data_IF_455240881870
#
_entry.id   IF_455240881870
#
_cell.length_a   1.000
_cell.length_b   1.000
_cell.length_c   1.000
_cell.angle_alpha   90.00
_cell.angle_beta   90.00
_cell.angle_gamma   90.00
#
_symmetry.space_group_name_H-M   'P 1'
#
loop_
_entity.id
_entity.type
_entity.pdbx_description
1 polymer ?
#
# COMPACT_ATOMS: atom_id res chain seq x y z
N UNK A 1 -16.76 -40.39 -36.59
CA UNK A 1 -17.36 -38.58 -35.97
C UNK A 1 -16.61 -37.60 -35.50
N UNK A 2 -15.85 -37.08 -36.29
CA UNK A 2 -14.88 -36.09 -35.41
C UNK A 2 -15.45 -34.89 -34.71
N UNK A 3 -15.39 -35.07 -32.71
CA UNK A 3 -15.73 -33.85 -32.66
C UNK A 3 -13.97 -33.32 -32.78
N UNK A 4 -14.25 -32.17 -33.32
CA UNK A 4 -13.14 -30.93 -33.60
C UNK A 4 -13.22 -30.51 -32.05
N UNK A 5 -12.41 -30.26 -31.38
CA UNK A 5 -11.57 -29.57 -30.35
C UNK A 5 -12.26 -28.33 -30.60
N UNK A 6 -13.22 -27.52 -30.36
CA UNK A 6 -13.18 -25.85 -30.51
C UNK A 6 -11.82 -25.46 -30.06
N UNK A 7 -10.32 -24.87 -30.53
CA UNK A 7 -9.93 -24.33 -30.01
C UNK A 7 -9.91 -23.41 -30.11
N UNK A 8 -10.60 -22.72 -28.67
CA UNK A 8 -11.04 -21.04 -28.73
C UNK A 8 -10.08 -20.52 -29.10
N UNK A 9 -9.75 -19.34 -29.91
CA UNK A 9 -9.12 -18.50 -30.33
C UNK A 9 -8.49 -17.75 -28.99
N UNK A 10 -7.29 -17.12 -28.98
CA UNK A 10 -7.35 -16.71 -27.54
C UNK A 10 -7.42 -15.41 -27.97
N UNK A 11 -8.30 -14.80 -26.58
CA UNK A 11 -9.52 -13.75 -26.55
C UNK A 11 -8.26 -12.78 -26.62
N UNK A 12 -8.82 -12.13 -28.11
CA UNK A 12 -8.09 -10.91 -28.20
C UNK A 12 -8.63 -9.48 -26.98
N UNK A 13 -7.32 -8.91 -26.62
CA UNK A 13 -7.52 -7.80 -25.77
C UNK A 13 -7.77 -6.66 -26.81
N UNK A 14 -9.21 -6.21 -25.70
CA UNK A 14 -10.06 -4.53 -27.07
C UNK A 14 -8.71 -3.82 -26.84
N UNK A 15 -8.84 -3.14 -27.72
CA UNK A 15 -7.79 -1.52 -27.53
C UNK A 15 -8.51 -0.68 -26.22
N UNK A 16 -9.55 -0.80 -25.87
CA UNK A 16 -9.80 0.04 -24.91
C UNK A 16 -9.81 -0.17 -23.43
N UNK A 17 -9.04 -1.38 -23.72
CA UNK A 17 -9.05 -1.85 -22.20
C UNK A 17 -7.44 -1.08 -21.96
N UNK A 18 -6.63 -0.71 -22.10
CA UNK A 18 -5.07 0.27 -22.07
C UNK A 18 -5.63 1.47 -21.42
N UNK A 19 -6.91 1.97 -22.06
CA UNK A 19 -7.68 3.35 -21.77
C UNK A 19 -7.61 2.83 -20.40
N UNK A 20 -8.85 1.75 -20.23
CA UNK A 20 -8.95 1.53 -18.66
C UNK A 20 -8.13 1.45 -17.57
N UNK A 21 -6.95 0.68 -18.25
CA UNK A 21 -5.78 0.31 -17.65
C UNK A 21 -4.95 1.68 -16.98
N UNK A 22 -5.31 2.77 -18.11
CA UNK A 22 -4.24 4.07 -17.56
C UNK A 22 -5.61 4.75 -16.44
N UNK A 23 -6.48 5.41 -16.83
CA UNK A 23 -7.39 5.46 -16.43
C UNK A 23 -7.38 4.40 -14.37
N UNK A 24 -7.79 3.72 -14.65
CA UNK A 24 -7.54 2.94 -13.22
C UNK A 24 -6.46 3.16 -12.40
N UNK A 25 -4.86 3.12 -13.13
CA UNK A 25 -3.72 3.20 -12.39
C UNK A 25 -3.76 4.74 -12.18
N UNK A 26 -3.70 5.72 -12.88
CA UNK A 26 -3.80 7.34 -12.36
C UNK A 26 -4.85 7.44 -11.14
N UNK A 27 -5.82 6.93 -10.49
CA UNK A 27 -7.16 6.68 -9.98
C UNK A 27 -6.38 5.85 -8.81
N UNK A 28 -5.52 5.08 -8.78
CA UNK A 28 -4.64 4.29 -7.86
C UNK A 28 -3.60 4.71 -7.39
N UNK A 29 -2.73 5.48 -7.99
CA UNK A 29 -1.45 6.56 -8.30
C UNK A 29 -2.33 7.97 -6.75
N UNK A 30 -3.58 8.18 -6.98
CA UNK A 30 -3.57 9.74 -6.26
C UNK A 30 -4.36 8.91 -4.71
N UNK A 31 -3.97 7.28 -4.40
CA UNK A 31 -3.75 7.04 -3.18
C UNK A 31 -2.99 7.01 -2.17
N UNK A 32 -1.77 6.31 -2.91
CA UNK A 32 -0.19 6.58 -2.08
C UNK A 32 0.08 7.76 -1.56
N UNK A 33 -0.52 8.58 -3.54
CA UNK A 33 -0.03 10.06 -3.41
C UNK A 33 -0.89 10.90 -2.14
N UNK A 34 -1.64 10.87 -2.05
CA UNK A 34 -2.19 11.31 -0.33
C UNK A 34 -2.19 11.40 0.98
N UNK A 35 -1.49 9.16 0.42
CA UNK A 35 -1.33 8.83 2.02
C UNK A 35 0.22 9.36 2.06
N UNK A 36 1.77 9.51 1.11
CA UNK A 36 2.44 9.78 1.55
C UNK A 36 2.88 11.27 1.67
N UNK A 37 1.92 12.36 1.60
CA UNK A 37 2.57 13.24 1.98
C UNK A 37 2.76 13.88 3.46
N UNK A 38 2.28 12.90 4.02
CA UNK A 38 2.22 13.16 5.66
C UNK A 38 4.05 13.29 5.90
N UNK A 39 4.91 12.18 5.74
CA UNK A 39 6.05 11.69 5.85
C UNK A 39 7.20 13.24 5.70
N UNK A 40 7.21 13.64 4.86
CA UNK A 40 8.13 14.26 3.95
C UNK A 40 8.03 15.39 4.50
N UNK A 41 6.26 16.31 5.11
CA UNK A 41 5.82 17.20 5.75
C UNK A 41 5.75 17.22 7.50
N UNK A 42 6.18 15.92 7.87
CA UNK A 42 6.15 15.92 9.47
C UNK A 42 6.46 17.13 10.49
N UNK A 43 7.92 17.50 9.99
CA UNK A 43 8.09 18.12 11.45
C UNK A 43 7.18 19.86 11.21
N UNK A 44 6.74 20.24 9.66
CA UNK A 44 5.89 20.88 9.42
C UNK A 44 4.60 21.22 10.24
N UNK A 45 3.94 19.77 9.59
CA UNK A 45 2.91 19.39 10.07
C UNK A 45 2.24 19.47 12.04
N UNK A 46 4.31 18.87 12.96
CA UNK A 46 3.99 18.84 13.98
C UNK A 46 4.01 20.17 14.29
N UNK A 47 4.72 20.81 14.25
CA UNK A 47 4.26 22.84 14.09
C UNK A 47 3.68 23.18 14.17
N UNK A 48 3.14 23.26 12.78
CA UNK A 48 1.83 23.84 12.34
C UNK A 48 0.02 23.65 13.01
N UNK A 49 0.66 22.39 13.93
CA UNK A 49 -0.65 21.46 14.47
C UNK A 49 -0.38 21.34 16.45
N UNK A 50 1.24 21.63 16.21
CA UNK A 50 1.24 22.17 18.09
C UNK A 50 1.46 20.55 18.43
N UNK A 51 2.05 19.77 17.68
CA UNK A 51 2.12 18.01 18.13
C UNK A 51 3.14 17.39 18.61
N UNK A 52 3.34 16.74 19.56
CA UNK A 52 4.33 15.95 20.01
C UNK A 52 5.13 14.49 19.26
N UNK A 53 5.52 14.06 18.87
CA UNK A 53 6.03 13.06 17.78
C UNK A 53 5.04 11.72 18.14
N UNK A 54 4.54 11.54 19.30
CA UNK A 54 3.20 10.10 19.73
C UNK A 54 2.34 10.40 19.26
N UNK A 55 1.94 11.99 19.40
CA UNK A 55 0.69 12.50 18.71
C UNK A 55 0.44 12.48 17.14
N UNK A 56 1.97 12.84 16.57
CA UNK A 56 2.25 12.88 15.12
C UNK A 56 2.16 11.62 14.48
N UNK A 57 2.11 10.83 14.73
CA UNK A 57 2.08 9.02 14.51
C UNK A 57 0.42 9.23 13.96
N UNK A 58 -0.38 9.59 14.57
CA UNK A 58 -1.93 9.05 14.58
C UNK A 58 -2.16 10.09 12.70
N UNK A 59 -1.63 11.12 12.58
CA UNK A 59 -1.66 11.55 10.81
C UNK A 59 -1.72 10.33 10.05
N UNK A 60 -0.94 9.64 10.06
CA UNK A 60 -0.04 8.86 9.09
C UNK A 60 -1.23 7.28 9.36
N UNK A 61 -1.61 6.83 10.79
CA UNK A 61 -2.05 5.84 10.82
C UNK A 61 -3.59 6.00 10.79
N UNK A 62 -4.75 6.80 10.76
CA UNK A 62 -5.90 7.27 10.89
C UNK A 62 -6.27 6.87 9.50
N UNK A 63 -5.44 6.96 8.29
CA UNK A 63 -5.35 6.74 6.97
C UNK A 63 -5.24 5.37 6.91
N UNK A 64 -4.91 4.11 7.56
CA UNK A 64 -4.96 2.93 7.97
C UNK A 64 -5.96 2.34 8.22
N UNK A 65 -6.58 3.38 9.43
CA UNK A 65 -7.48 2.66 9.63
C UNK A 65 -9.25 2.42 9.17
N UNK A 66 -9.35 3.07 8.13
CA UNK A 66 -10.55 3.18 7.47
C UNK A 66 -10.01 1.83 6.47
N UNK A 67 -8.81 1.76 5.90
CA UNK A 67 -8.34 0.38 5.17
C UNK A 67 -8.37 -0.69 5.55
N UNK A 68 -8.01 -0.58 7.39
CA UNK A 68 -8.49 -2.05 8.07
C UNK A 68 -9.60 -2.14 8.23
N UNK A 69 -11.06 -1.32 8.46
CA UNK A 69 -12.49 -1.62 8.47
C UNK A 69 -12.98 -1.85 7.14
N UNK A 70 -12.91 -1.32 6.02
CA UNK A 70 -13.00 -1.46 4.65
C UNK A 70 -12.52 -2.90 4.10
N UNK A 71 -11.26 -3.33 4.58
CA UNK A 71 -10.74 -4.23 3.81
C UNK A 71 -11.63 -5.71 3.03
N UNK A 72 -12.71 -6.04 4.28
CA UNK A 72 -13.77 -7.66 3.81
C UNK A 72 -14.82 -6.38 3.43
N UNK A 73 -15.44 -5.40 3.61
CA UNK A 73 -16.68 -4.68 3.30
C UNK A 73 -16.44 -4.27 1.89
N UNK A 74 -15.28 -3.81 1.27
CA UNK A 74 -15.29 -2.99 -0.25
C UNK A 74 -15.15 -4.52 -1.13
N UNK A 75 -14.78 -6.02 -0.84
CA UNK A 75 -14.77 -7.09 -1.37
C UNK A 75 -16.34 -7.50 -1.47
N UNK A 76 -16.87 -7.01 -0.42
CA UNK A 76 -18.68 -7.94 -0.47
C UNK A 76 -19.34 -6.75 -1.14
N UNK A 77 -19.05 -5.32 -1.37
CA UNK A 77 -19.59 -4.31 -1.75
C UNK A 77 -19.23 -4.28 -3.02
N UNK A 78 -18.05 -4.72 -3.55
CA UNK A 78 -17.90 -4.55 -5.24
C UNK A 78 -18.40 -5.05 -6.25
N UNK A 79 -19.34 -6.24 -6.00
CA UNK A 79 -20.20 -7.02 -6.87
C UNK A 79 -21.64 -6.28 -6.93
N UNK A 80 -21.78 -5.85 -6.24
CA UNK A 80 -22.96 -4.99 -6.01
C UNK A 80 -23.13 -4.03 -6.49
N UNK A 81 -22.12 -3.38 -6.16
CA UNK A 81 -22.21 -1.49 -6.30
C UNK A 81 -21.33 -1.14 -8.42
N UNK A 82 -20.45 -2.33 -8.18
CA UNK A 82 -20.10 -2.51 -9.56
C UNK A 82 -18.52 -1.46 -9.60
N UNK A 83 -17.60 -1.85 -10.34
CA UNK A 83 -15.95 -1.05 -10.17
C UNK A 83 -16.06 0.73 -10.50
N UNK A 84 -17.29 0.76 -11.53
CA UNK A 84 -17.75 2.43 -11.73
C UNK A 84 -17.72 3.00 -10.67
N UNK A 85 -18.57 3.25 -10.05
CA UNK A 85 -19.72 3.78 -9.00
C UNK A 85 -18.15 3.57 -7.64
N UNK A 86 -18.04 2.27 -7.55
CA UNK A 86 -16.99 2.38 -6.41
C UNK A 86 -15.68 2.96 -6.78
N UNK A 87 -15.36 3.11 -7.63
CA UNK A 87 -14.02 3.55 -8.08
C UNK A 87 -14.23 5.26 -8.29
N UNK A 88 -15.23 6.00 -8.43
CA UNK A 88 -15.79 7.59 -8.14
C UNK A 88 -16.12 7.59 -6.65
N UNK A 89 -16.90 6.49 -6.12
CA UNK A 89 -16.56 7.11 -4.83
C UNK A 89 -15.03 7.48 -3.51
N UNK A 90 -14.46 5.76 -4.44
CA UNK A 90 -12.48 5.84 -3.94
C UNK A 90 -12.09 7.21 -4.54
N UNK A 91 -12.27 7.76 -5.50
CA UNK A 91 -11.31 8.77 -5.87
C UNK A 91 -12.10 10.52 -5.69
N UNK A 92 -13.36 10.17 -5.38
CA UNK A 92 -13.85 11.51 -4.67
C UNK A 92 -13.82 11.47 -3.26
N UNK A 93 -13.83 10.45 -2.39
CA UNK A 93 -13.37 10.45 -0.93
C UNK A 93 -11.69 10.93 -0.82
N UNK A 94 -10.89 10.96 -1.76
CA UNK A 94 -9.52 11.02 -2.11
C UNK A 94 -9.34 12.70 -1.65
N UNK A 95 -10.29 13.03 -3.26
CA UNK A 95 -10.32 14.66 -3.75
C UNK A 95 -10.77 15.16 -2.09
N UNK A 96 -12.09 14.84 -1.77
CA UNK A 96 -12.79 15.70 -1.08
C UNK A 96 -11.43 15.85 0.84
N UNK A 97 -11.22 14.47 0.75
CA UNK A 97 -10.30 14.41 2.11
C UNK A 97 -8.95 15.57 1.78
N UNK A 98 -8.41 15.55 1.09
CA UNK A 98 -6.99 15.93 0.40
C UNK A 98 -7.80 17.75 0.82
N UNK A 99 -9.06 17.93 -0.10
CA UNK A 99 -9.65 19.29 0.14
C UNK A 99 -9.52 19.59 1.51
N UNK A 100 -10.26 19.38 2.58
CA UNK A 100 -10.70 19.52 3.43
C UNK A 100 -9.49 19.36 4.34
N UNK A 101 -8.60 18.70 3.92
CA UNK A 101 -7.04 18.60 4.59
C UNK A 101 -6.08 20.10 4.34
N UNK A 102 -6.53 20.31 3.32
CA UNK A 102 -5.55 21.59 2.81
C UNK A 102 -6.34 22.83 3.76
N UNK A 103 -8.20 22.81 3.97
CA UNK A 103 -8.98 23.75 4.68
C UNK A 103 -8.47 23.61 6.14
N UNK A 104 -7.59 22.86 6.94
CA UNK A 104 -7.68 22.31 8.22
C UNK A 104 -7.06 23.33 9.01
N UNK A 105 -7.73 24.14 9.72
CA UNK A 105 -6.67 25.36 10.86
C UNK A 105 -6.44 24.54 12.86
N UNK A 106 -6.52 22.97 12.90
CA UNK A 106 -6.48 21.85 13.22
C UNK A 106 -6.69 20.75 13.12
N UNK A 107 -5.21 19.81 14.30
CA UNK A 107 -5.36 18.73 14.10
C UNK A 107 -6.80 18.00 13.67
N UNK A 108 -8.06 18.38 14.70
CA UNK A 108 -9.23 17.41 14.80
C UNK A 108 -9.49 17.50 13.28
N UNK A 109 -9.63 18.39 12.73
CA UNK A 109 -10.36 18.60 11.06
C UNK A 109 -9.31 17.84 10.06
N UNK A 110 -7.99 18.24 10.82
CA UNK A 110 -6.59 17.40 9.68
C UNK A 110 -7.07 15.44 10.27
N UNK A 111 -7.21 14.90 10.80
CA UNK A 111 -7.56 13.80 11.26
C UNK A 111 -8.81 12.91 10.63
N UNK A 112 -9.51 14.38 10.58
CA UNK A 112 -11.11 13.81 9.96
C UNK A 112 -10.92 13.35 8.43
N UNK A 113 -9.86 14.15 7.75
CA UNK A 113 -9.31 14.72 6.67
C UNK A 113 -8.67 13.23 5.90
N UNK A 114 -8.36 12.78 7.06
CA UNK A 114 -7.15 11.48 6.71
C UNK A 114 -7.94 9.95 6.73
N UNK A 115 -8.89 10.42 7.37
CA UNK A 115 -10.22 9.19 7.84
C UNK A 115 -10.76 9.12 6.28
N UNK A 116 -11.40 10.22 5.15
CA UNK A 116 -11.46 9.99 4.17
C UNK A 116 -10.88 9.83 3.12
N UNK A 117 -9.86 9.89 3.26
CA UNK A 117 -8.57 10.10 2.73
C UNK A 117 -8.61 8.31 2.38
N UNK A 118 -8.04 7.81 3.86
CA UNK A 118 -8.44 6.22 3.59
C UNK A 118 -9.09 5.75 3.44
N UNK A 119 -10.72 5.94 3.08
CA UNK A 119 -11.92 5.31 2.62
C UNK A 119 -11.25 5.61 0.94
N UNK A 120 -11.01 6.31 0.81
CA UNK A 120 -10.55 6.34 -1.03
C UNK A 120 -9.36 5.11 -1.00
N UNK A 121 -8.47 5.12 -0.45
CA UNK A 121 -7.23 4.35 -0.93
C UNK A 121 -7.67 2.75 -0.71
N UNK A 122 -9.12 2.65 0.55
CA UNK A 122 -9.16 1.28 0.73
C UNK A 122 -10.32 0.57 -0.71
N UNK A 123 -10.84 2.05 -0.95
CA UNK A 123 -11.68 1.02 -1.99
C UNK A 123 -10.94 1.21 -3.34
N UNK A 124 -10.17 1.83 -3.80
CA UNK A 124 -10.03 2.20 -5.06
C UNK A 124 -8.61 1.06 -4.63
N UNK A 125 -8.03 0.06 -4.13
CA UNK A 125 -7.24 -1.07 -3.47
C UNK A 125 -7.76 -2.44 -4.00
N UNK A 126 -8.78 -2.05 -4.30
CA UNK A 126 -9.83 -3.06 -4.54
C UNK A 126 -10.44 -3.03 -6.19
N UNK A 127 -11.13 -2.12 -6.00
CA UNK A 127 -11.23 -1.78 -7.25
C UNK A 127 -10.86 -1.94 -8.64
N UNK A 128 -9.31 -1.80 -8.28
CA UNK A 128 -8.38 -1.59 -9.57
C UNK A 128 -8.10 -3.24 -10.23
N UNK A 129 -7.48 -3.77 -9.21
CA UNK A 129 -7.30 -4.89 -9.56
C UNK A 129 -8.78 -6.08 -10.57
N UNK A 130 -9.70 -5.32 -9.85
CA UNK A 130 -11.39 -5.98 -10.32
C UNK A 130 -11.16 -5.63 -11.59
N UNK A 131 -10.93 -4.70 -11.99
CA UNK A 131 -11.30 -3.54 -13.39
C UNK A 131 -10.76 -4.08 -14.31
N UNK A 132 -9.14 -4.19 -13.88
CA UNK A 132 -8.50 -4.84 -14.78
C UNK A 132 -8.73 -6.48 -15.42
N UNK A 133 -9.24 -6.95 -14.11
CA UNK A 133 -9.52 -8.75 -14.64
C UNK A 133 -10.66 -8.86 -15.33
N UNK A 134 -11.83 -7.66 -15.52
CA UNK A 134 -12.67 -7.63 -16.24
C UNK A 134 -12.04 -7.34 -17.47
N UNK A 135 -11.19 -6.56 -18.06
CA UNK A 135 -10.44 -5.97 -19.10
C UNK A 135 -9.26 -6.96 -20.25
N UNK A 136 -8.86 -7.47 -18.96
CA UNK A 136 -7.90 -8.82 -19.60
C UNK A 136 -7.83 -9.88 -19.10
N UNK A 137 -8.16 -10.82 -20.55
CA UNK A 137 -8.03 -12.19 -19.98
C UNK A 137 -7.16 -12.70 -19.29
N UNK A 138 -7.52 -13.66 -18.78
CA UNK A 138 -6.35 -14.29 -17.75
C UNK A 138 -4.64 -14.34 -18.93
N UNK A 139 -4.68 -15.37 -19.77
CA UNK A 139 -3.85 -15.38 -20.45
C UNK A 139 -2.56 -13.90 -20.81
N UNK A 140 -3.57 -12.68 -20.59
CA UNK A 140 -3.03 -11.95 -20.64
C UNK A 140 -3.10 -10.57 -19.81
N UNK A 141 -3.37 -11.04 -18.71
CA UNK A 141 -2.95 -10.20 -17.77
C UNK A 141 -2.38 -9.63 -16.85
N UNK A 142 -1.28 -10.57 -17.35
CA UNK A 142 0.38 -10.48 -16.15
C UNK A 142 1.14 -9.32 -16.41
N UNK A 143 0.58 -8.44 -17.53
CA UNK A 143 1.32 -7.12 -18.05
C UNK A 143 0.70 -6.34 -17.36
N UNK A 144 -0.18 -6.15 -18.04
CA UNK A 144 -1.03 -5.02 -16.99
C UNK A 144 -1.16 -4.76 -15.16
N UNK A 145 -1.26 -6.40 -15.12
CA UNK A 145 -0.96 -6.18 -13.69
C UNK A 145 0.47 -5.67 -12.54
N UNK A 146 1.19 -5.86 -13.34
CA UNK A 146 2.76 -5.75 -13.35
C UNK A 146 2.59 -3.96 -13.43
N UNK A 147 1.97 -3.94 -14.41
CA UNK A 147 2.15 -1.99 -14.70
C UNK A 147 1.29 -1.58 -13.63
N UNK A 148 0.07 -2.10 -13.50
CA UNK A 148 -0.68 -1.64 -11.71
C UNK A 148 0.27 -2.20 -10.63
N UNK A 149 0.94 -2.71 -10.53
CA UNK A 149 1.97 -2.95 -8.89
C UNK A 149 2.50 -1.56 -8.52
N UNK A 150 3.14 -0.75 -9.51
CA UNK A 150 3.50 0.12 -9.86
C UNK A 150 2.98 1.61 -9.04
N UNK A 151 1.90 1.48 -8.76
CA UNK A 151 1.20 2.75 -8.32
C UNK A 151 1.45 3.17 -6.76
N UNK A 152 1.64 1.80 -6.10
CA UNK A 152 1.97 2.51 -4.17
C UNK A 152 3.55 3.38 -4.69
N UNK A 153 4.45 2.70 -5.07
CA UNK A 153 5.96 3.31 -5.34
C UNK A 153 6.36 4.41 -5.95
N UNK A 154 4.98 4.73 -7.04
CA UNK A 154 5.31 5.83 -7.74
C UNK A 154 4.66 7.18 -7.35
N UNK A 155 3.40 6.80 -6.77
CA UNK A 155 2.58 7.91 -5.82
C UNK A 155 3.37 8.30 -4.54
N UNK A 156 4.26 7.12 -3.67
CA UNK A 156 5.45 7.15 -2.85
C UNK A 156 6.28 8.47 -3.16
N UNK A 157 7.05 7.81 -3.95
CA UNK A 157 8.31 8.61 -4.42
C UNK A 157 8.01 9.92 -4.78
N UNK A 158 7.01 10.09 -5.68
CA UNK A 158 6.15 11.75 -6.13
C UNK A 158 6.66 12.32 -5.19
N UNK A 159 5.59 11.78 -4.15
CA UNK A 159 4.84 12.73 -2.80
C UNK A 159 6.75 13.42 -1.97
N UNK A 160 7.54 12.24 -2.06
CA UNK A 160 8.87 12.66 -1.02
C UNK A 160 9.56 13.39 -1.69
N UNK A 161 9.54 13.72 -3.13
CA UNK A 161 10.41 14.64 -4.07
C UNK A 161 9.66 16.01 -3.68
N UNK A 162 8.15 15.83 -4.35
CA UNK A 162 7.34 17.40 -4.78
C UNK A 162 7.25 17.92 -3.16
N UNK A 163 6.41 17.25 -2.27
CA UNK A 163 5.98 17.49 -1.12
C UNK A 163 6.80 18.65 -0.15
N UNK A 164 8.11 18.37 -0.24
CA UNK A 164 9.41 19.55 0.37
C UNK A 164 9.45 20.75 -0.44
N UNK A 165 9.45 20.70 -1.38
CA UNK A 165 9.57 21.43 -2.83
C UNK A 165 8.05 22.39 -2.43
N UNK A 166 7.04 21.92 -2.72
CA UNK A 166 6.17 22.75 -2.59
C UNK A 166 5.94 22.94 -1.36
N UNK A 167 5.92 22.22 -0.25
CA UNK A 167 5.68 23.21 1.00
C UNK A 167 6.63 23.92 1.63
N UNK A 168 7.59 24.32 0.83
CA UNK A 168 8.64 25.07 0.90
C UNK A 168 8.81 26.66 0.22
N UNK A 169 8.11 26.30 -0.73
CA UNK A 169 7.49 27.43 -1.55
C UNK A 169 6.02 28.23 -1.45
N UNK A 170 5.29 27.45 -1.30
CA UNK A 170 3.51 27.80 -1.26
C UNK A 170 2.74 27.31 0.15
N UNK A 171 3.70 26.77 1.63
CA UNK A 171 3.16 25.90 2.64
C UNK A 171 2.47 24.88 2.55
N UNK A 172 2.58 23.91 3.39
CA UNK A 172 2.10 22.73 3.62
C UNK A 172 0.71 22.65 2.94
N UNK A 173 -0.33 23.47 2.74
CA UNK A 173 -1.59 23.20 2.32
C UNK A 173 -1.76 22.88 0.76
N UNK A 174 -0.72 23.63 0.28
CA UNK A 174 -0.32 23.68 -1.17
C UNK A 174 -0.53 22.19 -2.00
N UNK A 175 0.66 21.58 -0.85
CA UNK A 175 0.63 20.38 -1.21
C UNK A 175 -0.95 19.22 -0.98
N UNK A 176 -1.45 19.46 -0.13
CA UNK A 176 -3.19 18.68 0.15
C UNK A 176 -3.39 19.35 -1.17
N UNK A 177 -4.16 20.39 -1.88
CA UNK A 177 -3.95 21.19 -2.98
C UNK A 177 -3.90 20.40 -3.79
N UNK A 178 -2.39 19.86 -3.89
CA UNK A 178 -2.04 18.86 -5.06
C UNK A 178 -2.36 17.63 -5.35
N UNK A 179 -2.72 17.00 -4.08
CA UNK A 179 -3.40 15.82 -4.09
C UNK A 179 -5.00 16.13 -4.68
N UNK A 180 -5.37 17.02 -3.54
CA UNK A 180 -7.51 17.23 -3.76
C UNK A 180 -6.82 16.96 -5.82
N UNK A 181 -5.97 17.93 -6.35
CA UNK A 181 -6.58 18.53 -7.76
C UNK A 181 -5.84 17.07 -8.71
N UNK A 182 -4.96 16.09 -8.37
CA UNK A 182 -4.86 15.16 -8.85
C UNK A 182 -5.73 13.82 -8.42
N UNK A 183 -6.31 13.63 -7.52
CA UNK A 183 -7.42 13.16 -6.86
C UNK A 183 -8.70 13.37 -7.87
N UNK A 184 -9.30 14.86 -7.88
CA UNK A 184 -9.83 15.15 -8.59
C UNK A 184 -9.95 15.49 -10.13
N UNK A 185 -8.97 15.14 -10.67
CA UNK A 185 -8.43 15.42 -12.28
C UNK A 185 -9.07 13.49 -12.74
N UNK A 186 -8.37 12.47 -11.45
CA UNK A 186 -8.74 11.42 -11.83
C UNK A 186 -10.23 10.63 -11.60
N UNK A 187 -11.04 11.75 -10.75
CA UNK A 187 -12.46 11.21 -10.55
C UNK A 187 -13.39 11.37 -11.81
N UNK A 188 -12.51 12.92 -12.40
CA UNK A 188 -13.10 13.38 -13.58
C UNK A 188 -13.23 12.08 -14.70
N UNK A 189 -11.26 12.15 -15.36
CA UNK A 189 -11.41 10.96 -15.81
C UNK A 189 -11.74 9.72 -16.40
N UNK A 190 -11.96 9.23 -14.82
CA UNK A 190 -12.66 7.85 -13.94
C UNK A 190 -14.26 7.44 -14.61
N UNK A 191 -14.83 8.62 -14.46
CA UNK A 191 -15.78 8.83 -14.55
C UNK A 191 -16.50 8.78 -16.08
N UNK A 192 -15.82 9.75 -16.60
CA UNK A 192 -15.67 10.34 -18.53
C UNK A 192 -15.75 8.92 -18.96
N UNK A 193 -14.44 8.09 -19.04
CA UNK A 193 -13.74 7.18 -19.60
C UNK A 193 -13.91 5.70 -19.08
N UNK A 194 -14.26 5.46 -17.88
CA UNK A 194 -14.34 3.78 -16.82
C UNK A 194 -15.84 3.68 -17.62
N UNK A 195 -15.41 2.10 -18.56
CA UNK A 195 -16.87 1.59 -18.78
C UNK A 195 -16.30 0.06 -18.41
N UNK A 196 -18.05 -0.47 -18.81
CA UNK A 196 -17.64 -2.25 -18.56
C UNK A 196 -17.48 -2.66 -19.99
N UNK A 197 -16.92 -3.82 -19.84
CA UNK A 197 -16.55 -4.76 -21.14
C UNK A 197 -17.86 -4.76 -22.01
N UNK A 198 -17.53 -5.28 -23.23
CA UNK A 198 -19.27 -5.51 -23.86
C UNK A 198 -19.61 -6.92 -22.99
N UNK A 199 -20.66 -6.84 -23.16
CA UNK A 199 -21.17 -8.23 -22.55
C UNK A 199 -21.92 -8.85 -21.05
N UNK A 200 -20.93 -7.63 -20.24
CA UNK A 200 -20.91 -7.71 -18.80
C UNK A 200 -22.01 -7.02 -18.18
N UNK A 201 -22.25 -6.11 -18.84
CA UNK A 201 -23.65 -5.05 -18.49
C UNK A 201 -24.52 -6.07 -18.54
N UNK A 202 -25.09 -6.75 -19.15
CA UNK A 202 -26.59 -7.67 -19.35
C UNK A 202 -26.09 -8.67 -18.63
N UNK A 203 -25.05 -8.94 -17.63
CA UNK A 203 -24.57 -10.34 -16.85
C UNK A 203 -24.55 -9.81 -15.03
N UNK A 204 -25.71 -8.64 -14.86
CA UNK A 204 -25.78 -8.18 -13.79
C UNK A 204 -26.42 -9.42 -12.57
N UNK A 205 -27.31 -10.12 -13.39
CA UNK A 205 -27.95 -10.92 -12.55
C UNK A 205 -27.64 -11.83 -11.89
N UNK A 206 -26.08 -12.69 -12.02
CA UNK A 206 -25.34 -13.74 -11.06
C UNK A 206 -25.25 -13.26 -9.44
N UNK A 207 -26.36 -14.03 -8.77
CA UNK A 207 -26.24 -14.18 -7.00
C UNK A 207 -24.59 -14.81 -7.69
N UNK A 208 -23.56 -13.99 -6.85
CA UNK A 208 -22.70 -15.50 -6.61
C UNK A 208 -22.59 -15.14 -4.94
N UNK A 209 -23.01 -16.66 -4.99
CA UNK A 209 -23.35 -16.70 -2.77
C UNK A 209 -22.25 -16.45 -2.25
N UNK A 210 -22.41 -15.55 -1.63
CA UNK A 210 -21.11 -14.97 -0.24
C UNK A 210 -20.61 -16.11 0.25
N UNK A 211 -18.76 -16.02 -0.32
CA UNK A 211 -18.38 -16.87 0.21
C UNK A 211 -18.31 -17.62 1.68
N UNK A 212 -17.93 -18.64 1.99
CA UNK A 212 -18.12 -19.08 3.69
C UNK A 212 -17.41 -18.54 4.23
N UNK A 213 -17.15 -17.52 5.34
CA UNK A 213 -16.39 -16.67 6.07
C UNK A 213 -15.96 -17.38 7.01
N UNK A 214 -16.88 -18.87 7.50
CA UNK A 214 -16.44 -19.81 8.45
C UNK A 214 -15.08 -20.66 8.19
N UNK A 215 -14.73 -20.88 6.68
CA UNK A 215 -13.76 -21.59 6.06
C UNK A 215 -12.68 -20.79 5.97
N UNK A 216 -12.72 -19.33 5.83
CA UNK A 216 -11.46 -18.06 6.07
C UNK A 216 -10.84 -17.98 8.05
N UNK A 217 -12.13 -17.88 8.49
CA UNK A 217 -11.80 -17.95 9.92
C UNK A 217 -11.16 -19.26 10.64
N UNK A 218 -11.12 -20.34 9.76
CA UNK A 218 -10.97 -21.31 10.58
C UNK A 218 -9.49 -22.01 9.70
N UNK A 219 -9.00 -21.12 8.93
CA UNK A 219 -7.42 -21.12 8.19
C UNK A 219 -6.40 -20.54 9.17
N UNK A 220 -5.79 -21.10 9.84
CA UNK A 220 -4.54 -20.61 10.20
C UNK A 220 -3.50 -19.96 9.50
N UNK A 221 -3.49 -20.55 8.67
CA UNK A 221 -1.96 -20.52 7.59
C UNK A 221 -2.47 -18.57 7.01
N UNK A 222 -3.39 -18.68 6.34
CA UNK A 222 -4.39 -17.33 6.32
C UNK A 222 -4.00 -16.21 7.30
N UNK A 223 -3.87 -16.36 8.39
CA UNK A 223 -4.00 -15.50 9.70
C UNK A 223 -2.51 -15.34 9.89
N UNK A 224 -1.67 -16.24 9.98
CA UNK A 224 -0.24 -15.94 10.18
C UNK A 224 0.50 -15.28 9.15
N UNK A 225 -0.24 -15.43 7.55
CA UNK A 225 0.46 -14.90 6.98
C UNK A 225 0.25 -13.18 6.77
N UNK A 226 -1.40 -12.98 7.14
CA UNK A 226 -1.65 -11.82 7.88
C UNK A 226 -0.73 -11.00 8.96
N UNK A 227 -0.63 -12.12 9.89
CA UNK A 227 -0.18 -11.20 11.20
C UNK A 227 1.53 -10.98 10.63
N UNK A 228 2.11 -12.05 9.93
CA UNK A 228 3.72 -11.50 9.25
C UNK A 228 3.61 -10.25 8.27
N UNK A 229 2.59 -10.32 7.52
CA UNK A 229 2.45 -9.17 6.73
C UNK A 229 2.18 -7.60 6.96
N UNK A 230 0.93 -7.90 8.58
CA UNK A 230 1.60 -7.19 9.65
C UNK A 230 2.08 -6.02 9.97
N UNK A 231 3.38 -7.29 10.34
CA UNK A 231 4.72 -7.14 11.52
C UNK A 231 5.59 -6.02 10.03
N UNK A 232 5.58 -6.86 9.56
CA UNK A 232 6.29 -6.18 8.01
C UNK A 232 6.09 -4.43 7.79
N UNK A 233 4.21 -4.68 7.86
CA UNK A 233 3.80 -2.88 7.27
C UNK A 233 4.02 -2.21 8.22
N UNK A 234 4.17 -2.79 9.69
CA UNK A 234 4.43 -2.34 10.91
C UNK A 234 5.89 -1.22 11.21
N UNK A 235 7.05 -2.30 11.11
CA UNK A 235 8.24 -1.55 10.56
C UNK A 235 8.31 -0.78 9.31
N UNK A 236 8.02 -1.50 8.49
CA UNK A 236 8.37 -0.11 7.34
C UNK A 236 7.68 0.90 7.02
N UNK A 237 6.27 1.05 7.91
CA UNK A 237 5.39 2.22 7.52
C UNK A 237 5.88 3.13 8.69
N UNK A 238 6.40 2.42 9.92
CA UNK A 238 6.99 3.24 11.12
C UNK A 238 8.46 3.82 10.76
N UNK A 239 9.11 3.22 10.18
CA UNK A 239 10.36 3.69 9.92
C UNK A 239 9.99 5.35 8.50
N UNK A 240 9.36 4.81 7.52
CA UNK A 240 9.40 5.76 6.31
C UNK A 240 8.56 6.88 6.99
N UNK A 241 7.51 6.88 7.99
CA UNK A 241 7.10 7.85 8.72
C UNK A 241 8.24 8.68 9.45
N UNK A 242 8.93 8.37 9.87
CA UNK A 242 9.50 9.12 10.54
C UNK A 242 11.31 9.51 10.64
N UNK A 243 11.83 8.71 9.69
CA UNK A 243 12.74 9.06 8.96
C UNK A 243 13.26 10.09 8.52
N UNK A 244 12.24 10.65 7.72
CA UNK A 244 12.72 12.36 7.17
C UNK A 244 12.87 13.09 8.65
N UNK A 245 11.71 13.00 9.35
CA UNK A 245 11.96 13.82 10.18
C UNK A 245 13.56 13.82 11.32
N UNK A 246 13.84 12.40 11.57
CA UNK A 246 15.04 12.10 12.25
C UNK A 246 16.29 12.46 11.26
N UNK A 247 16.32 12.53 10.21
CA UNK A 247 17.08 13.12 9.27
C UNK A 247 17.66 14.25 9.42
N UNK A 248 16.13 15.01 9.59
CA UNK A 248 16.32 16.61 9.25
C UNK A 248 16.34 17.29 10.72
N UNK A 249 16.13 16.51 11.86
CA UNK A 249 16.22 17.51 13.17
C UNK A 249 17.10 16.75 14.05
N UNK A 250 17.62 15.61 13.80
CA UNK A 250 18.98 14.96 14.14
C UNK A 250 19.94 14.86 13.30
N UNK A 251 19.88 14.93 12.09
CA UNK A 251 21.37 14.87 11.18
C UNK A 251 21.46 16.23 10.60
N UNK A 252 20.95 17.00 10.57
CA UNK A 252 20.99 18.20 10.09
C UNK A 252 20.95 18.02 8.24
N UNK A 253 19.90 16.95 7.88
CA UNK A 253 19.75 17.35 6.64
C UNK A 253 18.54 18.20 6.23
N UNK A 254 18.67 19.00 4.83
CA UNK A 254 17.56 19.79 4.99
C UNK A 254 15.75 18.93 4.17
N UNK A 255 14.97 18.93 4.39
CA UNK A 255 13.72 18.36 4.56
C UNK A 255 13.74 17.87 3.22
N UNK A 256 13.83 18.32 2.04
CA UNK A 256 14.44 17.74 0.70
C UNK A 256 15.08 16.97 0.49
N UNK A 257 16.40 16.82 1.20
CA UNK A 257 17.15 15.89 1.17
C UNK A 257 17.09 14.60 2.10
N UNK A 258 16.31 14.86 3.22
CA UNK A 258 16.09 13.76 4.16
C UNK A 258 14.61 12.75 3.60
N UNK A 259 13.74 13.50 2.91
CA UNK A 259 12.88 12.95 1.65
C UNK A 259 13.62 12.19 0.92
N UNK A 260 14.28 12.72 -0.11
CA UNK A 260 15.14 12.34 -1.10
C UNK A 260 15.84 10.58 -0.90
N UNK A 261 16.33 10.65 0.69
CA UNK A 261 16.81 9.67 1.08
C UNK A 261 16.48 8.53 1.44
N UNK A 262 14.83 9.01 2.12
CA UNK A 262 14.14 8.08 2.48
C UNK A 262 13.47 7.11 1.04
N UNK A 263 12.95 8.24 0.48
CA UNK A 263 12.06 7.58 -0.85
C UNK A 263 13.03 6.70 -1.65
N UNK A 264 14.46 6.40 -1.38
CA UNK A 264 15.35 5.01 -1.97
C UNK A 264 15.03 4.34 -1.96
N UNK A 265 14.26 3.40 -0.42
CA UNK A 265 13.85 2.25 -0.25
C UNK A 265 13.03 1.70 -0.93
N UNK A 266 12.02 3.26 -1.40
CA UNK A 266 10.96 2.82 -2.42
C UNK A 266 11.10 2.24 -3.80
N UNK A 267 11.91 3.54 -4.41
CA UNK A 267 13.01 3.31 -5.82
C UNK A 267 13.26 1.85 -5.58
N UNK A 268 14.30 1.30 -5.19
CA UNK A 268 15.20 -0.02 -5.18
C UNK A 268 13.50 -1.24 -4.81
N UNK A 269 12.22 -0.66 -4.29
CA UNK A 269 11.82 -1.74 -4.38
C UNK A 269 11.09 -2.20 -5.74
N UNK A 270 10.66 -1.21 -6.59
CA UNK A 270 10.65 -1.40 -7.88
C UNK A 270 11.06 -2.11 -8.83
N UNK A 271 12.57 -2.49 -7.95
CA UNK A 271 13.68 -3.33 -9.22
C UNK A 271 13.49 -4.57 -8.14
N UNK A 272 13.97 -4.37 -6.95
CA UNK A 272 13.93 -5.60 -6.38
C UNK A 272 12.71 -6.36 -6.08
N UNK A 273 11.40 -6.41 -6.33
CA UNK A 273 10.00 -6.90 -5.54
C UNK A 273 9.62 -7.97 -7.27
N UNK A 274 10.29 -7.39 -8.47
CA UNK A 274 10.17 -8.53 -9.73
C UNK A 274 11.43 -9.24 -9.64
N UNK A 275 12.37 -8.90 -9.30
CA UNK A 275 13.47 -9.99 -9.20
C UNK A 275 13.14 -10.70 -8.10
N UNK A 276 12.21 -10.54 -7.24
CA UNK A 276 12.18 -11.36 -5.95
C UNK A 276 10.75 -12.73 -6.97
N UNK A 277 10.00 -11.94 -7.63
CA UNK A 277 9.25 -12.92 -7.92
C UNK A 277 10.01 -14.03 -8.83
N UNK A 278 11.17 -13.50 -9.80
CA UNK A 278 11.52 -14.42 -10.52
C UNK A 278 12.24 -15.25 -9.18
N UNK A 279 13.17 -14.89 -8.43
CA UNK A 279 13.97 -15.74 -7.81
C UNK A 279 12.99 -16.76 -6.99
N UNK A 280 11.89 -16.23 -6.51
CA UNK A 280 10.56 -17.18 -6.14
C UNK A 280 10.31 -18.16 -6.53
N UNK A 281 10.01 -17.92 -8.37
CA UNK A 281 9.73 -19.11 -9.45
C UNK A 281 10.99 -20.31 -9.42
N UNK A 282 12.33 -19.63 -9.32
CA UNK A 282 13.34 -20.79 -9.84
C UNK A 282 13.67 -21.21 -8.55
N UNK A 283 13.72 -20.56 -7.32
CA UNK A 283 13.89 -21.34 -5.95
C UNK A 283 12.74 -22.28 -6.25
N UNK A 284 11.32 -22.59 -6.02
CA UNK A 284 10.11 -23.20 -5.65
C UNK A 284 9.67 -23.17 -4.46
N UNK A 285 10.25 -22.23 -3.42
CA UNK A 285 9.52 -21.69 -2.17
C UNK A 285 9.16 -20.06 -2.07
N UNK A 286 8.22 -20.43 -2.18
CA UNK A 286 7.44 -18.79 -1.57
C UNK A 286 8.15 -18.56 0.25
N UNK A 287 7.71 -19.36 0.40
CA UNK A 287 8.05 -19.26 2.07
C UNK A 287 9.52 -19.11 2.28
N UNK A 288 10.40 -18.70 1.89
CA UNK A 288 11.96 -18.37 2.12
C UNK A 288 11.47 -16.97 2.03
N UNK A 289 11.68 -16.30 0.50
CA UNK A 289 10.94 -15.13 0.20
C UNK A 289 10.13 -14.31 0.98
N UNK A 290 9.37 -14.87 2.02
CA UNK A 290 8.39 -13.81 2.97
C UNK A 290 9.22 -14.05 4.09
N UNK A 291 10.29 -15.36 4.55
CA UNK A 291 10.82 -15.30 6.30
C UNK A 291 11.82 -15.20 5.77
N UNK A 292 12.85 -15.39 5.27
CA UNK A 292 14.39 -15.05 5.14
C UNK A 292 14.69 -13.21 5.40
N UNK A 293 13.74 -12.46 4.20
CA UNK A 293 13.65 -11.02 4.34
C UNK A 293 13.74 -10.34 6.14
N UNK A 294 13.05 -10.94 6.53
CA UNK A 294 12.54 -10.43 8.11
C UNK A 294 14.18 -10.55 8.92
N UNK A 295 15.15 -11.14 8.98
CA UNK A 295 16.29 -11.71 9.69
C UNK A 295 16.99 -10.63 9.04
N UNK A 296 17.52 -10.36 7.76
CA UNK A 296 17.85 -8.69 7.05
C UNK A 296 17.46 -7.66 7.93
N UNK A 297 15.81 -7.43 7.65
CA UNK A 297 15.10 -6.37 8.35
C UNK A 297 15.61 -6.29 10.11
N UNK A 298 15.90 -7.07 10.72
CA UNK A 298 15.85 -7.23 11.99
C UNK A 298 17.21 -6.96 12.44
N UNK A 299 18.38 -7.31 11.22
CA UNK A 299 19.88 -6.68 11.81
C UNK A 299 19.83 -4.67 11.16
N UNK A 300 19.43 -5.07 9.73
CA UNK A 300 19.28 -3.56 9.72
C UNK A 300 19.10 -2.56 10.85
N UNK A 301 17.61 -2.97 11.06
CA UNK A 301 16.96 -2.14 13.14
C UNK A 301 17.79 -1.88 13.42
N UNK A 302 19.55 -2.33 13.57
CA UNK A 302 20.29 -2.39 15.00
C UNK A 302 21.08 -0.80 14.61
N UNK A 303 21.04 -0.19 13.71
CA UNK A 303 21.89 0.63 12.62
C UNK A 303 20.75 1.93 12.41
N UNK A 304 20.03 2.32 11.66
CA UNK A 304 19.03 3.09 11.24
C UNK A 304 19.19 4.69 11.56
N UNK A 305 19.59 4.60 12.94
CA UNK A 305 19.47 6.18 13.75
C UNK A 305 20.75 6.01 14.44
N UNK A 306 22.38 4.96 14.03
CA UNK A 306 23.23 5.35 14.26
C UNK A 306 24.76 5.90 13.18
N UNK A 307 24.02 5.63 12.08
CA UNK A 307 24.31 5.82 10.54
C UNK A 307 24.69 7.11 10.37
N UNK A 308 25.84 7.75 9.88
CA UNK A 308 26.26 8.66 9.43
C UNK A 308 26.51 8.61 7.66
N UNK A 309 26.70 10.22 7.14
CA UNK A 309 26.93 10.23 5.34
C UNK A 309 26.73 9.21 4.61
N UNK A 310 27.38 8.46 4.10
CA UNK A 310 26.57 7.92 2.59
C UNK A 310 26.42 6.78 3.22
N UNK A 311 26.69 6.16 4.41
CA UNK A 311 25.89 4.89 5.19
C UNK A 311 24.84 4.68 5.26
N UNK A 312 23.84 5.91 5.20
CA UNK A 312 22.48 6.37 5.03
C UNK A 312 22.03 5.71 3.90
N UNK A 313 22.54 5.72 2.80
CA UNK A 313 22.18 6.17 1.37
C UNK A 313 22.12 4.34 1.62
N UNK A 314 23.31 3.42 1.49
CA UNK A 314 23.86 2.06 1.83
C UNK A 314 22.82 1.30 2.25
N UNK A 315 22.04 1.91 3.67
CA UNK A 315 20.90 1.12 4.23
C UNK A 315 19.76 1.51 3.96
N UNK A 316 19.38 2.64 3.26
CA UNK A 316 18.01 2.83 2.42
C UNK A 316 17.86 1.61 1.21
N UNK A 317 18.92 1.49 0.79
CA UNK A 317 19.14 0.80 -0.66
C UNK A 317 18.71 -0.68 0.07
N UNK A 318 19.94 -1.52 0.73
CA UNK A 318 19.82 -2.32 1.21
C UNK A 318 18.16 -2.81 1.97
N UNK A 319 17.56 -1.81 2.67
CA UNK A 319 16.13 -1.91 3.06
C UNK A 319 15.10 -2.57 1.88
N UNK A 320 15.34 -1.74 1.00
CA UNK A 320 14.32 -1.65 -0.26
C UNK A 320 14.52 -2.84 -1.05
N UNK A 321 16.00 -3.15 -0.82
CA UNK A 321 16.34 -4.57 -1.67
C UNK A 321 15.35 -5.92 -1.20
N UNK A 322 16.20 -5.55 0.55
CA UNK A 322 15.04 -6.51 1.12
C UNK A 322 13.95 -6.92 1.22
N UNK A 323 13.27 -6.08 1.86
CA UNK A 323 11.74 -5.28 1.48
C UNK A 323 10.89 -5.68 0.18
N UNK A 324 11.45 -5.68 -0.89
CA UNK A 324 10.39 -5.89 -2.01
C UNK A 324 10.16 -7.61 -2.17
N UNK A 325 10.85 -8.35 -1.80
CA UNK A 325 10.58 -9.63 -0.93
C UNK A 325 8.75 -10.21 -1.00
N UNK A 326 8.85 -9.57 0.51
CA UNK A 326 8.10 -9.60 1.24
C UNK A 326 6.80 -9.67 0.38
N UNK A 327 6.08 -8.24 0.02
CA UNK A 327 4.65 -8.42 -0.49
C UNK A 327 4.53 -9.51 -2.10
N UNK A 328 5.77 -9.30 -2.95
CA UNK A 328 5.68 -9.99 -3.92
C UNK A 328 5.42 -11.68 -3.67
N UNK A 329 6.24 -11.98 -2.12
CA UNK A 329 5.96 -13.56 -1.79
C UNK A 329 4.30 -13.98 -1.48
N UNK A 330 3.88 -12.73 -0.13
CA UNK A 330 2.76 -12.67 0.13
C UNK A 330 1.46 -12.77 -0.45
N UNK A 331 1.71 -12.10 -1.26
CA UNK A 331 0.46 -11.64 -2.50
C UNK A 331 0.57 -12.89 -2.95
N UNK A 332 1.38 -13.93 -3.93
CA UNK A 332 1.58 -14.66 -4.28
C UNK A 332 1.10 -16.11 -3.31
N UNK A 333 1.42 -16.31 -2.08
CA UNK A 333 0.62 -17.15 -1.19
C UNK A 333 -0.34 -17.35 -1.00
N UNK A 334 -0.96 -16.19 -0.84
CA UNK A 334 -2.23 -15.98 -0.32
C UNK A 334 -3.42 -16.81 -0.96
N UNK A 335 -2.91 -17.12 -2.61
CA UNK A 335 -4.32 -17.75 -3.30
C UNK A 335 -3.88 -18.57 -3.21
N UNK A 336 -2.29 -19.47 -2.83
CA UNK A 336 -2.12 -20.68 -2.62
C UNK A 336 -2.89 -21.55 -1.36
N UNK A 337 -2.14 -20.34 -0.30
CA UNK A 337 -2.82 -20.99 0.81
C UNK A 337 -4.10 -21.48 0.97
N UNK A 338 -5.39 -20.51 0.24
CA UNK A 338 -6.44 -20.87 0.13
C UNK A 338 -7.17 -21.86 -1.01
N UNK A 339 -6.41 -22.51 -1.62
CA UNK A 339 -6.36 -23.82 -2.59
C UNK A 339 -7.76 -23.88 -3.92
N UNK A 340 -8.75 -23.03 -3.24
CA UNK A 340 -9.59 -22.66 -4.77
C UNK A 340 -9.67 -21.18 -4.76
N UNK A 341 -9.79 -20.80 -6.36
CA UNK A 341 -9.89 -19.89 -6.82
C UNK A 341 -11.26 -19.03 -6.28
N UNK A 342 -12.13 -19.20 -6.15
CA UNK A 342 -13.08 -18.30 -5.42
C UNK A 342 -13.44 -17.91 -3.62
N UNK A 343 -12.09 -18.47 -3.26
CA UNK A 343 -11.54 -17.89 -1.89
C UNK A 343 -10.24 -17.27 -1.79
N UNK A 344 -9.88 -17.38 -3.08
CA UNK A 344 -8.40 -16.71 -3.32
C UNK A 344 -8.55 -14.70 -3.11
N UNK A 345 -9.69 -14.08 -3.25
CA UNK A 345 -10.16 -12.35 -3.16
C UNK A 345 -10.47 -12.42 -1.62
N UNK A 346 -10.23 -13.45 -0.74
CA UNK A 346 -10.77 -13.23 0.73
C UNK A 346 -9.78 -13.72 0.96
N UNK A 347 -8.46 -14.86 0.66
CA UNK A 347 -7.51 -15.30 1.28
C UNK A 347 -6.96 -13.68 1.13
N UNK A 348 -6.45 -12.88 0.14
CA UNK A 348 -6.07 -11.53 0.36
C UNK A 348 -6.47 -10.35 1.20
N UNK A 349 -7.97 -10.49 1.05
CA UNK A 349 -7.81 -9.38 2.32
C UNK A 349 -7.97 -9.59 3.92
N UNK A 350 -8.19 -11.09 4.36
CA UNK A 350 -7.21 -11.28 5.20
C UNK A 350 -5.62 -10.46 5.42
N UNK A 351 -4.95 -10.68 4.72
CA UNK A 351 -3.47 -10.06 4.48
C UNK A 351 -3.71 -8.76 4.74
N UNK A 352 -4.84 -8.10 3.52
CA UNK A 352 -5.14 -6.34 3.66
C UNK A 352 -5.33 -6.09 5.30
N UNK A 353 -6.10 -7.10 5.69
CA UNK A 353 -6.04 -6.56 7.26
C UNK A 353 -4.92 -6.80 8.05
N UNK A 354 -4.00 -7.41 7.69
CA UNK A 354 -2.63 -7.19 8.65
C UNK A 354 -2.08 -6.47 7.93
N UNK A 355 -2.04 -6.27 7.14
CA UNK A 355 -1.27 -4.45 6.42
C UNK A 355 -1.80 -3.31 7.40
N UNK A 356 -2.97 -3.43 6.80
CA UNK A 356 -3.98 -1.78 8.04
C UNK A 356 -3.58 -1.70 9.42
N UNK A 357 -3.64 -3.21 9.79
CA UNK A 357 -3.58 -3.15 11.57
C UNK A 357 -1.72 -2.53 11.71
N UNK A 358 -0.83 -3.17 11.07
CA UNK A 358 0.63 -3.01 11.00
C UNK A 358 0.72 -1.72 11.07
N UNK A 359 0.15 -1.04 9.63
CA UNK A 359 0.30 0.73 9.26
C UNK A 359 -0.50 1.76 10.38
N UNK A 360 -1.74 0.95 10.69
CA UNK A 360 -2.07 1.53 12.05
C UNK A 360 -1.37 1.88 13.34
N UNK A 361 -0.98 0.74 13.81
CA UNK A 361 -0.35 1.13 14.92
C UNK A 361 0.98 1.20 14.65
N UNK A 362 2.23 0.57 14.17
CA UNK A 362 3.34 1.22 13.83
C UNK A 362 3.20 2.72 14.10
N UNK A 363 3.05 3.63 13.07
CA UNK A 363 3.55 5.32 13.32
C UNK A 363 3.21 5.53 14.92
N UNK A 364 1.82 4.97 15.52
CA UNK A 364 1.32 5.68 16.89
C UNK A 364 2.20 4.82 17.91
N UNK A 365 2.58 3.69 17.90
CA UNK A 365 3.48 2.96 18.97
C UNK A 365 4.94 3.53 18.38
N UNK A 366 5.72 3.86 17.34
CA UNK A 366 6.93 4.34 17.33
C UNK A 366 7.24 5.54 17.82
N UNK A 367 6.01 6.72 17.10
CA UNK A 367 6.19 7.85 17.58
C UNK A 367 6.79 7.95 19.04
N UNK A 368 5.28 7.23 19.90
CA UNK A 368 5.52 7.64 21.25
C UNK A 368 6.68 6.81 21.92
N UNK A 369 7.14 5.92 21.17
CA UNK A 369 8.90 4.85 21.97
C UNK A 369 9.76 5.69 21.56
N UNK A 370 10.05 6.63 20.09
CA UNK A 370 10.83 7.78 20.17
C UNK A 370 10.93 9.08 21.12
N UNK A 371 9.41 9.74 21.58
CA UNK A 371 9.23 10.33 22.83
C UNK A 371 9.74 10.13 23.58
N UNK A 372 9.60 8.82 24.48
CA UNK A 372 9.71 8.23 25.95
C UNK A 372 10.92 7.70 25.90
N UNK A 373 11.89 6.87 24.89
CA UNK A 373 13.06 6.51 25.03
C UNK A 373 14.26 6.76 23.95
N UNK A 374 13.51 8.00 22.85
CA UNK A 374 14.61 8.34 21.92
C UNK A 374 14.64 7.55 20.59
N UNK A 375 15.48 8.19 20.08
CA UNK A 375 15.42 7.37 18.28
C UNK A 375 16.46 5.79 18.26
N UNK A 376 17.22 6.07 19.14
CA UNK A 376 18.44 4.46 18.98
C UNK A 376 17.30 3.79 19.73
N UNK A 377 17.02 3.92 20.66
CA UNK A 377 16.10 2.97 21.25
C UNK A 377 14.87 2.36 20.70
N UNK A 378 13.70 3.44 20.30
CA UNK A 378 13.17 3.06 19.41
C UNK A 378 13.28 2.47 18.52
N UNK A 379 14.23 2.05 17.56
CA UNK A 379 14.47 1.35 16.63
C UNK A 379 14.58 -0.01 16.93
N UNK A 380 15.17 -0.08 17.86
CA UNK A 380 15.71 -1.35 18.81
C UNK A 380 14.46 -2.45 18.81
N UNK A 381 13.04 -1.54 19.14
CA UNK A 381 11.85 -2.09 19.30
C UNK A 381 11.33 -2.51 18.22
N UNK A 382 11.50 -2.53 17.31
CA UNK A 382 11.38 -3.01 16.25
C UNK A 382 12.10 -4.60 15.92
N UNK A 383 12.72 -4.69 16.20
CA UNK A 383 13.50 -5.86 16.19
C UNK A 383 12.55 -7.08 16.83
N UNK A 384 12.29 -7.02 18.02
CA UNK A 384 10.86 -7.97 18.13
C UNK A 384 9.84 -8.11 17.13
N UNK A 385 9.35 -7.00 16.70
CA UNK A 385 8.35 -7.21 15.90
C UNK A 385 9.09 -7.71 14.63
N UNK A 386 10.28 -7.53 13.97
CA UNK A 386 10.99 -8.34 12.68
C UNK A 386 11.12 -10.01 13.30
N UNK A 387 11.14 -10.06 14.59
CA UNK A 387 11.05 -11.75 14.91
C UNK A 387 9.72 -12.06 14.87
N UNK A 388 8.93 -11.90 15.52
CA UNK A 388 7.70 -12.20 15.39
C UNK A 388 6.74 -12.75 14.34
N UNK A 389 7.25 -11.27 13.11
CA UNK A 389 6.98 -11.91 11.39
C UNK A 389 7.72 -12.77 10.97
N UNK A 390 9.28 -12.93 11.20
CA UNK A 390 9.55 -14.29 11.08
C UNK A 390 9.22 -15.65 11.54
N UNK A 391 9.31 -15.65 12.80
CA UNK A 391 7.92 -16.97 13.36
C UNK A 391 6.81 -17.46 12.84
N UNK A 392 6.18 -16.44 12.51
CA UNK A 392 4.97 -16.15 11.64
C UNK A 392 5.17 -16.97 9.95
N UNK A 393 5.80 -16.37 9.82
CA UNK A 393 6.32 -16.44 8.11
C UNK A 393 6.90 -17.75 8.47
N UNK A 394 7.54 -18.18 9.06
CA UNK A 394 8.40 -19.62 9.22
C UNK A 394 7.22 -21.04 9.16
N UNK A 395 6.08 -20.28 10.04
CA UNK A 395 4.98 -20.99 10.43
C UNK A 395 4.21 -21.59 9.01
N UNK A 396 3.89 -20.77 8.23
CA UNK A 396 3.51 -20.75 6.98
C UNK A 396 3.73 -21.87 5.92
N UNK A 397 2.79 -22.70 5.73
CA UNK A 397 3.16 -24.18 4.96
C UNK A 397 2.81 -23.88 3.41
N UNK A 398 3.38 -22.68 3.00
CA UNK A 398 2.63 -23.31 1.36
C UNK A 398 4.69 -23.28 0.75
N UNK A 399 4.37 -24.12 -0.39
CA UNK A 399 5.44 -24.14 -1.52
C UNK A 399 6.43 -22.66 -1.73
#
# INVERSE_FOLDING_TARGET
MNEKSDVRSPATVLPYAWVVLVIVYLASVAGPLNQTKVPPLMPVLMDAFQLELGQAGWLMSVFALTGLVLALPAGVFLPRIGPKVMGLIATGCLALGAALGALSTGAGLFLVSRVIEGIGMGLIAVVAPAAIAMWFPSANRGGPMGIWATWVPVGSVSMYVLAPVIGSAAGWQAVWWLGAGFALLALILYGLLMRLPPGLADASDGTSAAPPLNKILANKAIWLLGLEFGCFNLVFISLGTFYPTYLSEVRDYSLAQASLIASLSSLVILVSAPLAGWVSDRIGSRRLLFSIPFIFIALLMLFPFRLLGWHIFVFMGALGLVTGAIPTATFSAAPEIMGRPDLAGLGLAVVMVGQNLGMFVGPILFGNLVEGLGWAVAGYWLIPVCILGFLAAWRVKVR
#
